data_IF_043066520557
#
_entry.id   IF_043066520557
#
_cell.length_a   1.000
_cell.length_b   1.000
_cell.length_c   1.000
_cell.angle_alpha   90.00
_cell.angle_beta   90.00
_cell.angle_gamma   90.00
#
_symmetry.space_group_name_H-M   'P 1'
#
loop_
_entity.id
_entity.type
_entity.pdbx_description
1 polymer ?
#
# COMPACT_ATOMS: atom_id res chain seq x y z
N UNK A 1 5.05 -13.67 5.71
CA UNK A 1 5.61 -14.58 4.02
C UNK A 1 5.20 -14.52 2.81
N UNK A 2 5.98 -14.08 1.93
CA UNK A 2 4.98 -14.25 0.76
C UNK A 2 5.18 -15.62 -0.05
N UNK A 3 6.24 -16.53 0.53
CA UNK A 3 6.42 -17.63 0.02
C UNK A 3 8.17 -17.83 -0.41
N UNK A 4 8.36 -18.77 -1.48
CA UNK A 4 9.75 -19.09 -1.68
C UNK A 4 10.25 -18.29 -2.20
N UNK A 5 10.90 -17.03 -2.11
CA UNK A 5 11.89 -16.24 -2.65
C UNK A 5 12.44 -16.96 -4.18
N UNK A 6 12.47 -16.33 -5.28
CA UNK A 6 12.56 -16.58 -6.86
C UNK A 6 14.04 -15.92 -6.48
N UNK A 7 14.86 -16.31 -8.08
CA UNK A 7 16.01 -15.12 -8.00
C UNK A 7 15.94 -14.02 -8.40
N UNK A 8 14.96 -13.70 -9.15
CA UNK A 8 14.48 -12.52 -9.54
C UNK A 8 12.76 -11.96 -9.59
N UNK A 9 12.36 -11.03 -8.43
CA UNK A 9 11.12 -10.93 -8.37
C UNK A 9 10.45 -10.39 -9.09
N UNK A 10 11.22 -9.63 -10.12
CA UNK A 10 10.31 -9.07 -11.35
C UNK A 10 10.15 -9.47 -12.44
N UNK A 11 11.03 -10.96 -12.55
CA UNK A 11 10.77 -11.43 -13.65
C UNK A 11 9.06 -12.84 -13.25
N UNK A 12 9.21 -12.87 -11.92
CA UNK A 12 8.22 -13.76 -11.58
C UNK A 12 7.02 -13.06 -11.35
N UNK A 13 6.98 -11.54 -11.10
CA UNK A 13 5.97 -10.79 -10.84
C UNK A 13 5.32 -10.31 -12.49
N UNK A 14 6.41 -10.69 -13.39
CA UNK A 14 6.19 -9.99 -14.85
C UNK A 14 5.69 -11.03 -15.56
N UNK A 15 5.82 -11.97 -15.46
CA UNK A 15 5.69 -13.15 -15.98
C UNK A 15 3.99 -13.30 -16.36
N UNK A 16 3.56 -14.40 -17.35
CA UNK A 16 2.31 -14.74 -18.14
C UNK A 16 1.10 -15.41 -17.31
N UNK A 17 2.11 -15.90 -15.96
CA UNK A 17 1.36 -16.83 -14.79
C UNK A 17 0.88 -16.16 -13.91
N UNK A 18 1.75 -14.73 -13.51
CA UNK A 18 0.99 -13.97 -12.75
C UNK A 18 0.33 -13.01 -13.65
N UNK A 19 -0.25 -13.09 -14.40
CA UNK A 19 -1.23 -12.10 -15.54
C UNK A 19 -2.42 -12.78 -15.25
N UNK A 20 -2.64 -14.23 -15.42
CA UNK A 20 -3.52 -14.85 -15.59
C UNK A 20 -4.08 -15.24 -14.11
N UNK A 21 -3.47 -15.32 -12.97
CA UNK A 21 -3.57 -15.62 -11.35
C UNK A 21 -4.31 -14.06 -11.39
N UNK A 22 -4.20 -12.99 -11.30
CA UNK A 22 -4.59 -11.77 -11.42
C UNK A 22 -6.30 -11.96 -11.95
N UNK A 23 -6.02 -12.25 -12.99
CA UNK A 23 -7.35 -12.25 -14.06
C UNK A 23 -8.31 -13.18 -13.78
N UNK A 24 -7.85 -14.44 -12.75
CA UNK A 24 -8.63 -15.61 -12.44
C UNK A 24 -9.02 -14.88 -10.71
N UNK A 25 -7.84 -14.05 -9.98
CA UNK A 25 -8.78 -13.44 -9.13
C UNK A 25 -9.82 -12.76 -9.22
N UNK A 26 -9.68 -11.64 -10.34
CA UNK A 26 -11.14 -10.88 -10.53
C UNK A 26 -12.20 -11.69 -10.73
N UNK A 27 -12.48 -12.73 -10.99
CA UNK A 27 -13.49 -13.63 -11.04
C UNK A 27 -14.07 -13.93 -9.81
N UNK A 28 -13.13 -14.51 -8.82
CA UNK A 28 -13.41 -15.08 -7.44
C UNK A 28 -13.69 -13.92 -6.61
N UNK A 29 -13.06 -12.74 -6.07
CA UNK A 29 -13.13 -11.90 -5.53
C UNK A 29 -13.60 -10.21 -5.75
N UNK A 30 -14.48 -9.46 -4.98
CA UNK A 30 -14.81 -8.76 -5.13
C UNK A 30 -13.35 -7.17 -5.26
N UNK A 31 -12.34 -7.50 -4.53
CA UNK A 31 -11.08 -6.31 -4.35
C UNK A 31 -9.93 -7.40 -4.33
N UNK A 32 -9.15 -7.10 -4.86
CA UNK A 32 -7.69 -7.78 -4.96
C UNK A 32 -6.73 -6.45 -4.55
N UNK A 33 -5.93 -6.63 -3.40
CA UNK A 33 -5.02 -5.80 -2.77
C UNK A 33 -3.54 -6.44 -3.54
N UNK A 34 -2.43 -5.90 -4.39
CA UNK A 34 -1.35 -5.80 -4.64
C UNK A 34 -0.43 -4.78 -3.64
N UNK A 35 -0.05 -5.69 -2.88
CA UNK A 35 0.93 -5.58 -1.96
C UNK A 35 2.56 -5.34 -2.67
N UNK A 36 3.23 -4.24 -2.49
CA UNK A 36 4.52 -4.18 -3.24
C UNK A 36 5.70 -3.21 -2.07
N UNK A 37 6.70 -3.78 -2.43
CA UNK A 37 7.87 -3.12 -1.43
C UNK A 37 8.02 -1.08 -2.33
N UNK A 38 9.06 -0.85 -1.69
CA UNK A 38 9.13 0.99 -1.74
C UNK A 38 9.60 0.79 -3.12
N UNK A 39 8.84 1.45 -3.65
CA UNK A 39 8.30 1.72 -4.69
C UNK A 39 9.85 2.23 -5.34
N UNK A 40 10.49 3.56 -5.03
CA UNK A 40 11.92 3.91 -5.57
C UNK A 40 13.00 2.76 -5.29
N UNK A 41 12.87 1.77 -4.34
CA UNK A 41 13.98 0.52 -3.76
C UNK A 41 14.29 -0.49 -4.75
N UNK A 42 12.92 -1.16 -5.06
CA UNK A 42 12.40 -1.97 -6.28
C UNK A 42 11.67 -1.69 -7.11
N UNK A 43 11.77 -2.13 -8.43
CA UNK A 43 10.69 -1.90 -9.75
C UNK A 43 9.61 -2.53 -9.23
N UNK A 44 9.14 -3.66 -8.47
CA UNK A 44 7.99 -4.62 -8.12
C UNK A 44 6.90 -3.62 -8.32
N UNK A 45 6.55 -2.74 -7.99
CA UNK A 45 5.14 -1.85 -7.76
C UNK A 45 5.56 -1.37 -9.56
N UNK A 46 6.30 -0.89 -10.10
CA UNK A 46 6.25 -0.44 -11.70
C UNK A 46 5.63 -1.65 -12.52
N UNK A 47 5.84 -3.06 -12.01
CA UNK A 47 5.52 -4.27 -12.81
C UNK A 47 3.98 -5.05 -12.07
N UNK A 48 3.80 -4.75 -10.92
CA UNK A 48 2.72 -5.06 -10.83
C UNK A 48 1.36 -3.78 -11.42
N UNK A 49 2.31 -2.63 -11.44
CA UNK A 49 0.96 -1.54 -11.41
C UNK A 49 0.22 -1.72 -12.76
N UNK A 50 0.53 -2.03 -13.96
CA UNK A 50 -0.21 -2.75 -15.14
C UNK A 50 -1.60 -3.30 -14.72
N UNK A 51 -1.16 -4.30 -13.90
CA UNK A 51 -2.16 -5.54 -13.54
C UNK A 51 -3.36 -4.61 -12.70
N UNK A 52 -3.02 -3.74 -12.21
CA UNK A 52 -4.21 -3.57 -11.21
C UNK A 52 -5.03 -2.02 -12.24
N UNK A 53 -6.75 -2.06 -11.35
CA UNK A 53 -7.30 -1.02 -11.83
C UNK A 53 -6.67 0.43 -11.26
N UNK A 54 -6.06 0.55 -9.97
CA UNK A 54 -6.00 2.00 -9.71
C UNK A 54 -4.65 1.62 -8.73
N UNK A 55 -3.71 2.66 -8.25
CA UNK A 55 -2.48 2.61 -7.50
C UNK A 55 -2.65 3.48 -6.69
N UNK A 56 -2.12 3.26 -5.16
CA UNK A 56 -1.92 4.22 -4.40
C UNK A 56 -0.57 4.14 -3.50
N UNK A 57 0.23 4.95 -3.67
CA UNK A 57 1.36 5.46 -2.84
C UNK A 57 0.87 5.68 -1.34
N UNK A 58 2.04 5.16 -0.22
CA UNK A 58 1.50 5.27 1.15
C UNK A 58 3.16 5.77 1.55
N UNK A 59 3.44 7.55 1.63
CA UNK A 59 3.91 7.93 2.31
C UNK A 59 4.11 7.97 4.02
N UNK A 60 5.18 8.52 4.48
CA UNK A 60 4.95 8.23 6.08
C UNK A 60 5.24 9.91 6.32
N UNK A 61 4.44 10.52 7.26
CA UNK A 61 4.50 11.73 7.76
C UNK A 61 5.54 12.06 8.52
N UNK A 62 6.01 13.21 7.95
CA UNK A 62 7.66 13.82 8.78
C UNK A 62 8.92 12.85 8.20
N UNK A 63 8.75 11.99 7.24
CA UNK A 63 9.49 10.89 6.80
C UNK A 63 9.55 11.20 5.22
N UNK A 64 8.89 10.61 4.39
CA UNK A 64 8.63 10.64 3.31
C UNK A 64 8.83 12.37 2.66
N UNK A 65 9.51 12.86 1.88
CA UNK A 65 9.61 14.01 0.94
C UNK A 65 8.44 13.87 0.02
N UNK A 66 8.07 15.23 -0.30
CA UNK A 66 7.12 15.32 -1.34
C UNK A 66 7.82 14.93 -2.68
N UNK A 67 9.00 15.54 -2.87
CA UNK A 67 9.50 15.02 -4.05
C UNK A 67 9.42 13.13 -4.04
N UNK A 68 9.62 12.73 -3.30
CA UNK A 68 9.57 11.19 -3.16
C UNK A 68 8.78 10.76 -3.91
N UNK A 69 7.89 11.00 -3.08
CA UNK A 69 6.33 10.56 -3.81
C UNK A 69 5.84 10.82 -4.99
N UNK A 70 6.36 12.26 -5.47
CA UNK A 70 6.31 12.59 -6.57
C UNK A 70 7.14 12.03 -7.54
N UNK A 71 7.80 11.16 -7.32
CA UNK A 71 9.13 10.43 -8.38
C UNK A 71 8.17 8.80 -8.27
N UNK A 72 7.96 8.61 -7.21
CA UNK A 72 7.38 7.40 -7.54
C UNK A 72 5.93 7.52 -8.31
N UNK A 73 5.25 8.23 -8.17
CA UNK A 73 4.02 8.70 -9.08
C UNK A 73 4.23 8.58 -10.34
N UNK A 74 5.48 8.96 -10.56
CA UNK A 74 6.14 9.38 -12.61
C UNK A 74 6.54 8.12 -12.94
N UNK A 75 7.52 7.33 -11.36
CA UNK A 75 7.64 6.15 -12.44
C UNK A 75 6.68 5.02 -12.43
N UNK A 76 5.11 4.73 -11.56
CA UNK A 76 4.38 4.43 -11.49
C UNK A 76 3.29 4.47 -12.85
N UNK A 77 3.35 5.59 -13.42
CA UNK A 77 2.48 6.23 -14.76
C UNK A 77 3.38 5.72 -15.53
N UNK A 78 4.67 5.98 -15.48
CA UNK A 78 5.40 6.16 -16.58
C UNK A 78 5.43 3.88 -17.28
N UNK A 79 5.25 2.90 -16.31
CA UNK A 79 5.01 1.62 -16.39
C UNK A 79 3.76 1.17 -16.78
N UNK A 80 2.80 2.43 -17.06
CA UNK A 80 1.32 1.60 -16.91
C UNK A 80 0.69 1.37 -16.32
N UNK A 81 1.03 1.89 -14.82
CA UNK A 81 -0.34 1.78 -13.83
C UNK A 81 -0.81 3.29 -13.37
N UNK A 82 -1.69 3.42 -12.56
CA UNK A 82 -2.66 4.63 -12.27
C UNK A 82 -2.56 4.83 -11.38
N UNK A 83 -1.84 5.46 -10.97
CA UNK A 83 -2.02 6.13 -9.42
C UNK A 83 -2.77 7.37 -9.21
N UNK A 84 -4.00 7.03 -8.18
CA UNK A 84 -4.93 7.96 -7.84
C UNK A 84 -4.51 8.94 -6.97
N UNK A 85 -3.76 8.40 -6.00
CA UNK A 85 -3.13 9.76 -4.80
C UNK A 85 -2.30 8.95 -4.13
N UNK A 86 -1.73 9.78 -2.69
CA UNK A 86 -1.12 9.27 -1.60
C UNK A 86 -1.82 9.50 -0.48
N UNK A 87 -1.94 8.25 0.35
CA UNK A 87 -1.79 8.12 1.51
C UNK A 87 -0.70 8.53 2.35
N UNK A 88 -1.34 9.26 3.22
CA UNK A 88 0.09 9.81 4.55
C UNK A 88 -0.30 9.11 5.87
N UNK A 89 0.67 7.89 6.10
CA UNK A 89 0.69 6.85 7.00
C UNK A 89 1.60 7.87 8.01
N UNK A 90 1.30 7.97 9.24
CA UNK A 90 1.69 8.40 10.75
C UNK A 90 1.78 10.20 10.76
N UNK A 91 0.40 10.36 10.26
CA UNK A 91 0.45 11.79 10.01
C UNK A 91 -0.22 11.97 12.06
N UNK A 92 0.11 12.40 13.12
CA UNK A 92 0.02 12.71 13.99
C UNK A 92 -1.50 13.99 14.03
N UNK A 93 -2.01 13.76 15.37
CA UNK A 93 -3.24 15.38 15.59
C UNK A 93 -2.27 16.27 15.70
N UNK A 94 -1.73 16.75 14.89
CA UNK A 94 -1.01 18.35 15.34
C UNK A 94 -2.52 19.14 15.88
N UNK A 95 -2.56 19.14 16.66
CA UNK A 95 -3.28 20.20 17.66
C UNK A 95 -4.26 20.93 16.82
N UNK A 96 -4.80 21.53 16.67
CA UNK A 96 -5.61 22.53 15.87
C UNK A 96 -5.53 23.11 17.65
N UNK A 97 -4.55 23.93 17.67
CA UNK A 97 -4.77 24.89 18.63
C UNK A 97 -3.91 24.43 20.15
N UNK A 98 -2.91 24.82 20.19
CA UNK A 98 -1.74 24.40 21.47
C UNK A 98 -1.47 26.11 21.99
N UNK A 99 -2.18 26.48 22.66
CA UNK A 99 -1.10 27.56 22.94
C UNK A 99 -0.10 27.71 23.32
N UNK A 100 0.93 28.63 22.92
CA UNK A 100 2.29 28.66 23.55
C UNK A 100 2.40 28.78 25.21
N UNK A 101 2.63 27.53 25.89
CA UNK A 101 3.23 27.69 27.19
C UNK A 101 2.39 26.14 28.17
N UNK A 102 3.18 25.54 28.74
CA UNK A 102 2.77 24.26 29.44
C UNK A 102 4.07 23.21 29.15
N UNK A 103 3.97 22.73 30.72
CA UNK A 103 5.28 21.64 30.79
C UNK A 103 4.95 20.56 30.08
N UNK A 104 5.85 19.76 29.77
CA UNK A 104 5.45 18.19 29.09
C UNK A 104 5.53 17.50 30.19
N UNK A 105 4.81 17.02 30.96
CA UNK A 105 4.09 15.86 31.33
C UNK A 105 4.58 14.54 30.44
N UNK A 106 5.66 13.69 30.62
CA UNK A 106 5.72 12.74 29.83
C UNK A 106 4.67 11.54 30.77
N UNK A 107 3.89 11.10 29.82
CA UNK A 107 2.46 9.98 30.82
C UNK A 107 2.09 9.48 28.85
N UNK A 108 2.75 8.48 28.76
CA UNK A 108 1.72 6.92 28.16
C UNK A 108 1.34 6.70 26.95
N UNK A 109 1.70 6.25 25.96
CA UNK A 109 1.32 5.50 24.97
C UNK A 109 -0.03 4.65 25.58
N UNK A 110 -1.31 4.01 24.30
CA UNK A 110 -2.25 3.72 24.48
C UNK A 110 -1.87 2.98 23.53
N UNK A 111 -0.80 1.68 23.47
CA UNK A 111 -1.19 0.51 21.94
C UNK A 111 -2.59 -0.10 22.41
N UNK A 112 -3.30 0.44 21.05
CA UNK A 112 -4.23 -0.02 21.01
C UNK A 112 -4.50 -0.53 19.25
N UNK A 113 -3.71 -1.67 19.12
CA UNK A 113 -4.53 -2.32 17.55
C UNK A 113 -5.79 -2.29 17.68
N UNK A 114 -6.81 -1.36 16.59
CA UNK A 114 -8.35 -1.59 16.40
C UNK A 114 -8.11 -3.23 15.72
N UNK A 115 -9.22 -4.05 16.30
CA UNK A 115 -9.31 -4.96 15.93
C UNK A 115 -9.92 -5.00 14.48
N UNK A 116 -9.28 -5.56 13.12
CA UNK A 116 -10.25 -5.46 12.06
C UNK A 116 -10.75 -6.65 12.05
N UNK A 117 -12.79 -6.60 12.44
CA UNK A 117 -13.60 -7.21 12.04
C UNK A 117 -13.63 -7.98 10.69
N UNK A 118 -12.93 -9.29 10.02
CA UNK A 118 -13.32 -9.63 9.10
C UNK A 118 -14.40 -10.62 8.72
N UNK A 119 -15.86 -10.16 7.90
CA UNK A 119 -16.92 -10.55 7.85
C UNK A 119 -16.54 -11.81 7.28
N UNK A 120 -16.89 -13.04 7.82
CA UNK A 120 -16.73 -14.39 6.79
C UNK A 120 -18.11 -14.47 5.94
N UNK A 121 -17.96 -14.88 4.90
CA UNK A 121 -18.54 -15.07 3.21
C UNK A 121 -19.77 -15.94 3.87
N UNK A 122 -21.14 -15.48 4.58
CA UNK A 122 -22.13 -16.41 4.34
C UNK A 122 -22.14 -17.54 3.33
N UNK A 123 -21.78 -18.88 3.75
CA UNK A 123 -22.11 -19.66 2.77
C UNK A 123 -23.47 -19.91 2.53
N UNK A 124 -24.16 -19.89 1.84
CA UNK A 124 -25.55 -20.35 1.65
C UNK A 124 -25.69 -21.32 0.07
N UNK A 125 -25.70 -22.37 0.58
CA UNK A 125 -26.37 -23.70 -0.04
C UNK A 125 -27.69 -23.60 -0.11
N UNK A 126 -27.97 -23.84 -1.15
CA UNK A 126 -29.26 -24.41 -1.72
C UNK A 126 -29.96 -24.06 -3.07
#
# INVERSE_FOLDING_TARGET
PAGYTKPSSVDALGSGEMRDLVTRFRGDYDVILLAAPPTLEVPDAATLGPMADLAVLVGWSGRTRGRELQIGIEALERSGGVPVGVILNGAGKESAGSPPGGERTRSQRPSARLPVEVAAPKNTSD
#
